data_IF_374988735851
#
_entry.id   IF_374988735851
#
_cell.length_a   1.000
_cell.length_b   1.000
_cell.length_c   1.000
_cell.angle_alpha   90.00
_cell.angle_beta   90.00
_cell.angle_gamma   90.00
#
_symmetry.space_group_name_H-M   'P 1'
#
loop_
_entity.id
_entity.type
_entity.pdbx_description
1 polymer ?
#
# COMPACT_ATOMS: atom_id res chain seq x y z
N UNK A 1 -6.35 1.10 3.36
CA UNK A 1 -5.21 0.50 3.09
C UNK A 1 -4.95 0.61 1.36
N UNK A 2 -3.79 0.24 1.01
CA UNK A 2 -3.67 0.88 -0.56
C UNK A 2 -3.28 -0.15 -1.87
N UNK A 3 -4.58 0.24 -2.89
CA UNK A 3 -4.16 -1.05 -3.61
C UNK A 3 -3.24 -0.64 -5.02
N UNK A 4 -2.28 -1.14 -5.45
CA UNK A 4 -1.36 -0.53 -6.68
C UNK A 4 -1.91 -2.28 -7.37
N UNK A 5 -2.53 -1.26 -8.85
CA UNK A 5 -2.45 -2.29 -10.22
C UNK A 5 -1.58 -2.58 -10.91
N UNK A 6 -0.06 -1.50 -10.88
CA UNK A 6 0.99 -1.90 -11.14
C UNK A 6 1.89 -0.94 -11.06
N UNK A 7 3.30 -0.65 -11.50
CA UNK A 7 4.33 0.28 -11.00
C UNK A 7 5.09 0.88 -11.72
N UNK A 8 4.25 1.56 -13.15
CA UNK A 8 4.47 2.56 -13.19
C UNK A 8 4.49 3.81 -12.09
N UNK A 9 5.51 4.91 -12.32
CA UNK A 9 5.52 5.73 -11.66
C UNK A 9 4.62 6.51 -10.98
N UNK A 10 3.42 7.08 -12.21
CA UNK A 10 2.29 7.78 -11.93
C UNK A 10 1.44 6.67 -11.02
N UNK A 11 1.58 5.36 -11.16
CA UNK A 11 0.73 4.88 -10.27
C UNK A 11 1.25 4.60 -9.04
N UNK A 12 2.72 4.78 -8.46
CA UNK A 12 3.31 4.72 -7.50
C UNK A 12 3.75 5.79 -6.44
N UNK A 13 3.90 6.82 -7.38
CA UNK A 13 4.92 7.87 -6.91
C UNK A 13 4.09 8.52 -5.15
N UNK A 14 3.26 8.92 -5.13
CA UNK A 14 2.27 9.62 -4.43
C UNK A 14 2.37 8.59 -3.13
N UNK A 15 2.76 7.27 -2.96
CA UNK A 15 2.56 6.34 -2.13
C UNK A 15 3.11 6.84 -0.48
N UNK A 16 4.37 6.95 -0.66
CA UNK A 16 5.27 7.68 0.35
C UNK A 16 4.66 9.39 1.02
N UNK A 17 3.77 10.03 0.22
CA UNK A 17 3.83 11.05 1.04
C UNK A 17 2.02 10.62 1.56
N UNK A 18 1.25 10.03 1.03
CA UNK A 18 0.30 9.33 1.60
C UNK A 18 0.59 8.50 3.13
N UNK A 19 1.35 7.70 2.89
CA UNK A 19 1.88 7.27 4.20
C UNK A 19 2.30 7.94 5.25
N UNK A 20 3.53 9.32 4.82
CA UNK A 20 3.73 10.50 5.92
C UNK A 20 2.28 11.27 6.10
N UNK A 21 1.56 11.48 5.69
CA UNK A 21 0.27 12.59 5.55
C UNK A 21 -0.63 11.79 6.53
N UNK A 22 -1.05 10.64 6.18
CA UNK A 22 -2.18 9.74 7.14
C UNK A 22 -1.10 9.24 7.99
N UNK A 23 -0.20 9.33 8.37
CA UNK A 23 0.50 8.88 9.64
C UNK A 23 0.93 10.00 10.87
N UNK A 24 0.67 11.27 9.85
CA UNK A 24 0.99 12.58 10.61
C UNK A 24 -0.68 12.75 11.23
N UNK A 25 -1.74 12.23 10.43
CA UNK A 25 -2.63 12.46 10.92
C UNK A 25 -3.60 11.19 11.78
N UNK A 26 -2.55 10.45 13.04
CA UNK A 26 -2.86 10.11 13.62
C UNK A 26 -3.24 8.46 13.46
N UNK A 27 -3.33 8.06 11.89
CA UNK A 27 -3.77 6.52 11.47
C UNK A 27 -3.11 5.38 12.60
N UNK A 28 -4.05 4.35 13.11
CA UNK A 28 -3.43 3.66 14.25
C UNK A 28 -2.57 2.26 13.97
N UNK A 29 -2.34 2.00 12.28
CA UNK A 29 -1.73 0.55 12.15
C UNK A 29 -1.03 1.57 10.94
N UNK A 30 0.18 0.34 10.58
CA UNK A 30 1.12 0.92 9.79
C UNK A 30 0.19 0.83 8.36
N UNK A 31 0.67 1.08 7.05
CA UNK A 31 -0.22 1.11 5.98
C UNK A 31 0.09 -0.14 5.11
N UNK A 32 -0.78 -0.89 4.90
CA UNK A 32 -0.56 -1.99 3.95
C UNK A 32 -1.26 -1.63 3.05
N UNK A 33 -0.10 -2.16 1.98
CA UNK A 33 -0.10 -1.85 0.20
C UNK A 33 -0.09 -3.22 -0.24
N UNK A 34 -1.37 -3.30 -0.84
CA UNK A 34 -1.66 -4.72 -1.33
C UNK A 34 -1.30 -4.36 -2.69
N UNK A 35 -0.74 -5.23 -3.93
CA UNK A 35 -0.03 -5.08 -5.46
C UNK A 35 0.26 -6.64 -5.59
N UNK A 36 -0.13 -6.54 -7.03
CA UNK A 36 0.39 -7.84 -7.89
C UNK A 36 2.19 -8.52 -7.76
N UNK A 37 2.55 -9.53 -7.99
CA UNK A 37 4.40 -9.43 -7.78
C UNK A 37 5.23 -8.58 -8.46
N UNK A 38 6.24 -8.17 -7.92
CA UNK A 38 6.65 -7.15 -7.19
C UNK A 38 6.42 -6.27 -6.33
N UNK A 39 5.14 -6.22 -5.81
CA UNK A 39 4.69 -4.72 -4.97
C UNK A 39 5.85 -5.22 -3.70
N UNK A 40 5.98 -6.25 -2.73
CA UNK A 40 7.13 -6.23 -1.90
C UNK A 40 8.54 -5.32 -2.24
N UNK A 41 9.08 -5.33 -3.49
CA UNK A 41 10.21 -4.93 -4.47
C UNK A 41 9.61 -3.36 -3.63
N UNK A 42 8.82 -2.71 -4.45
CA UNK A 42 8.54 -1.66 -5.05
C UNK A 42 8.00 -0.73 -3.43
N UNK A 43 7.45 -1.42 -2.04
CA UNK A 43 7.02 -0.91 -1.05
C UNK A 43 8.41 -1.25 -0.25
N UNK A 44 9.60 -1.69 -0.25
CA UNK A 44 10.61 -1.79 0.43
C UNK A 44 11.79 -0.55 0.17
N UNK A 45 11.75 -0.56 -1.38
CA UNK A 45 12.50 0.52 -2.11
C UNK A 45 12.10 2.02 -1.37
N UNK A 46 10.93 2.16 -1.21
CA UNK A 46 10.17 3.37 -0.92
C UNK A 46 10.39 3.73 -0.05
N UNK A 47 10.17 2.31 1.57
CA UNK A 47 10.49 2.48 2.90
C UNK A 47 12.18 2.92 2.82
N UNK A 48 12.81 2.14 2.16
CA UNK A 48 14.34 2.52 2.29
C UNK A 48 14.65 3.81 1.84
N UNK A 49 13.98 4.38 0.49
CA UNK A 49 14.40 6.00 -0.02
C UNK A 49 13.86 6.72 1.05
N UNK A 50 12.59 6.75 1.59
CA UNK A 50 12.09 7.50 3.17
C UNK A 50 12.87 7.06 4.10
N UNK A 51 13.83 6.20 4.72
CA UNK A 51 14.06 5.47 5.57
C UNK A 51 14.81 7.53 6.81
N UNK A 52 15.60 7.83 5.65
CA UNK A 52 15.75 9.15 6.66
C UNK A 52 14.84 10.45 7.16
N UNK A 53 14.13 10.73 6.08
CA UNK A 53 12.91 11.24 6.27
C UNK A 53 11.90 11.44 7.80
N UNK A 54 11.59 10.23 6.96
CA UNK A 54 10.64 9.73 8.83
C UNK A 54 11.55 9.49 9.96
N UNK A 55 12.80 9.07 10.35
CA UNK A 55 14.03 8.78 11.13
C UNK A 55 13.85 10.23 11.43
N UNK A 56 14.22 11.75 10.48
CA UNK A 56 14.41 12.71 11.19
C UNK A 56 12.88 13.47 11.46
N UNK A 57 11.90 13.25 11.17
CA UNK A 57 10.59 13.85 11.87
C UNK A 57 10.47 13.24 12.95
N UNK A 58 10.67 11.71 13.12
CA UNK A 58 10.24 11.20 14.80
C UNK A 58 11.11 11.92 15.68
N UNK A 59 12.61 12.18 15.36
CA UNK A 59 13.17 13.27 15.82
C UNK A 59 12.85 14.57 16.29
N UNK A 60 12.44 15.13 15.56
CA UNK A 60 11.76 16.91 15.44
C UNK A 60 10.86 16.55 16.12
N UNK A 61 9.73 15.59 16.10
CA UNK A 61 8.14 15.87 16.24
C UNK A 61 7.68 14.75 17.75
N UNK A 62 8.95 13.71 18.10
CA UNK A 62 8.45 12.82 18.75
C UNK A 62 7.76 11.88 18.45
N UNK A 63 7.83 10.77 19.06
CA UNK A 63 7.09 9.44 19.47
C UNK A 63 6.10 9.20 19.56
N UNK A 64 5.27 10.20 20.34
CA UNK A 64 3.68 10.04 20.67
C UNK A 64 3.03 10.79 19.78
N UNK A 65 3.49 12.20 18.77
CA UNK A 65 3.28 12.21 17.48
C UNK A 65 3.53 11.11 16.18
N UNK A 66 4.56 10.78 16.42
CA UNK A 66 5.16 10.28 15.22
C UNK A 66 5.66 8.90 15.40
N UNK A 67 4.56 7.48 15.95
CA UNK A 67 5.26 6.34 16.55
C UNK A 67 5.84 5.85 15.25
N UNK A 68 6.93 5.57 15.50
CA UNK A 68 7.90 4.75 14.26
C UNK A 68 7.34 3.43 13.30
N UNK A 69 6.92 2.56 14.26
CA UNK A 69 6.39 1.44 13.87
C UNK A 69 5.12 1.77 12.79
N UNK A 70 4.52 2.82 13.17
CA UNK A 70 3.20 3.08 12.10
C UNK A 70 3.48 3.83 10.73
N UNK A 71 4.63 4.34 10.66
CA UNK A 71 5.43 5.29 9.68
C UNK A 71 6.03 4.01 8.75
N UNK A 72 6.28 3.19 8.74
CA UNK A 72 6.41 1.57 7.99
C UNK A 72 5.83 0.70 7.19
N UNK A 73 5.54 1.10 6.19
CA UNK A 73 4.76 0.57 5.14
C UNK A 73 4.42 -1.21 4.91
N UNK A 74 3.66 -1.75 5.10
CA UNK A 74 3.65 -3.46 4.74
C UNK A 74 3.21 -3.51 3.40
N UNK A 75 4.17 -4.15 2.84
CA UNK A 75 3.66 -5.26 1.23
C UNK A 75 2.71 -6.28 2.10
N UNK A 76 1.81 -6.27 0.95
CA UNK A 76 0.88 -7.81 0.76
C UNK A 76 0.67 -8.15 -0.61
N UNK A 77 0.73 -9.36 -0.95
CA UNK A 77 0.90 -9.58 -2.15
C UNK A 77 -0.75 -10.25 -2.26
N UNK A 78 -1.11 -9.41 -3.46
CA UNK A 78 -2.62 -9.89 -4.09
C UNK A 78 -2.32 -10.84 -5.44
N UNK A 79 -2.43 -11.98 -5.04
CA UNK A 79 -2.24 -13.27 -6.39
C UNK A 79 -3.37 -12.79 -7.47
N UNK A 80 -3.15 -12.97 -8.82
CA UNK A 80 -4.34 -13.05 -9.88
C UNK A 80 -5.38 -13.36 -9.44
N UNK A 81 -6.47 -13.14 -9.88
CA UNK A 81 -7.67 -13.97 -9.88
C UNK A 81 -8.12 -14.36 -8.04
N UNK A 82 -7.01 -14.26 -6.93
CA UNK A 82 -7.52 -14.20 -5.99
C UNK A 82 -7.97 -12.86 -5.29
N UNK A 83 -9.70 -13.61 -4.02
CA UNK A 83 -10.09 -12.82 -3.61
C UNK A 83 -9.45 -12.21 -2.32
N UNK A 84 -9.90 -11.63 -1.51
CA UNK A 84 -9.80 -10.84 -0.25
C UNK A 84 -10.66 -10.07 0.58
N UNK A 85 -11.12 -10.85 1.71
CA UNK A 85 -12.33 -10.58 2.38
C UNK A 85 -11.99 -9.56 3.37
N UNK A 86 -12.56 -8.28 3.32
CA UNK A 86 -12.17 -7.11 4.48
C UNK A 86 -13.66 -6.97 5.46
N UNK A 87 -14.36 -8.15 6.24
CA UNK A 87 -15.25 -7.51 6.82
C UNK A 87 -16.85 -7.74 5.43
N UNK A 88 -16.98 -6.73 5.41
CA UNK A 88 -18.76 -6.68 4.18
C UNK A 88 -18.03 -6.48 2.90
N UNK A 89 -16.96 -6.59 2.79
CA UNK A 89 -15.66 -6.16 1.20
C UNK A 89 -15.34 -6.79 1.10
N UNK A 90 -15.89 -7.54 -0.29
CA UNK A 90 -14.84 -8.79 -1.36
C UNK A 90 -14.33 -7.92 -2.22
N UNK A 91 -12.68 -8.38 -2.71
CA UNK A 91 -11.85 -7.58 -3.25
C UNK A 91 -11.03 -8.65 -4.20
N UNK A 92 -11.91 -8.70 -5.34
CA UNK A 92 -11.17 -9.42 -6.33
C UNK A 92 -10.13 -8.79 -7.04
N UNK A 93 -8.83 -9.76 -7.57
CA UNK A 93 -7.89 -8.92 -8.32
C UNK A 93 -8.43 -9.92 -9.72
N UNK A 94 -8.11 -9.11 -11.22
CA UNK A 94 -8.58 -9.65 -12.23
C UNK A 94 -7.07 -8.99 -13.17
N UNK A 95 -6.92 -10.37 -13.85
CA UNK A 95 -5.85 -9.09 -15.28
C UNK A 95 -6.25 -8.34 -16.09
N UNK A 96 -5.44 -6.92 -16.45
CA UNK A 96 -5.67 -6.40 -17.33
C UNK A 96 -4.54 -6.50 -18.37
N UNK A 97 -5.18 -6.24 -19.51
CA UNK A 97 -3.92 -6.01 -20.97
C UNK A 97 -3.40 -4.57 -20.67
N UNK A 98 -1.98 -4.53 -20.20
CA UNK A 98 -0.83 -3.30 -20.25
C UNK A 98 0.47 -4.05 -20.87
N UNK A 99 0.89 -4.29 -21.57
CA UNK A 99 2.06 -4.35 -22.32
C UNK A 99 3.14 -3.44 -21.98
N UNK A 100 3.93 -3.61 -21.66
CA UNK A 100 4.77 -5.12 -21.21
C UNK A 100 4.70 -5.56 -19.85
N UNK A 101 3.83 -4.88 -19.12
CA UNK A 101 3.60 -5.17 -17.85
C UNK A 101 2.79 -6.29 -17.68
N UNK A 102 3.35 -7.50 -16.46
CA UNK A 102 2.67 -9.15 -16.52
C UNK A 102 3.13 -9.17 -15.42
N UNK A 103 2.40 -9.20 -14.06
CA UNK A 103 0.76 -9.00 -14.52
C UNK A 103 0.70 -7.13 -14.14
N UNK A 104 -0.23 -6.95 -14.96
CA UNK A 104 -1.16 -5.76 -14.37
C UNK A 104 -2.23 -6.42 -14.01
N UNK A 105 -2.63 -5.50 -13.17
CA UNK A 105 -4.20 -6.18 -12.24
C UNK A 105 -5.37 -5.27 -12.50
N UNK A 106 -6.26 -5.35 -12.69
CA UNK A 106 -7.81 -4.50 -12.00
C UNK A 106 -8.12 -5.28 -10.25
N UNK A 107 -8.95 -4.28 -9.58
CA UNK A 107 -9.63 -4.78 -8.61
C UNK A 107 -11.18 -4.57 -8.77
N UNK A 108 -11.84 -5.62 -8.52
CA UNK A 108 -13.49 -5.47 -8.26
C UNK A 108 -13.56 -5.28 -6.91
N UNK A 109 -14.73 -4.48 -6.26
CA UNK A 109 -15.03 -4.06 -4.92
C UNK A 109 -16.12 -4.45 -4.98
N UNK A 110 -16.80 -5.49 -4.16
CA UNK A 110 -17.86 -6.01 -4.01
C UNK A 110 -18.51 -5.61 -2.38
N UNK A 111 -19.38 -4.98 -1.92
CA UNK A 111 -19.77 -4.64 -0.85
C UNK A 111 -21.24 -5.39 -0.40
N UNK A 112 -21.60 -6.08 0.59
CA UNK A 112 -22.45 -6.32 1.31
C UNK A 112 -23.33 -7.51 0.41
N UNK A 113 -22.45 -8.30 0.14
CA UNK A 113 -22.68 -9.65 -1.02
C UNK A 113 -23.11 -10.73 0.40
N UNK A 114 -24.33 -11.01 -0.17
CA UNK A 114 -25.12 -12.57 1.01
C UNK A 114 -23.98 -13.39 0.24
N UNK A 115 -23.42 -14.49 0.95
CA UNK A 115 -22.61 -15.45 0.52
C UNK A 115 -23.00 -16.35 -0.84
#
# INVERSE_FOLDING_TARGET
>A
AVFLTHFHSDHIAALPEFNLNSWGAGRPKPMTVYGPDGVSEVVNGLNTAYRLDSTYRVAHHGEELLPPKLGVMQAQLMEVGTMLEMGDLSITSFLVNHDPIRPAVGYRFDIGADP
#
